data_IF_735756002471
#
_entry.id   IF_735756002471
#
_cell.length_a   1.000
_cell.length_b   1.000
_cell.length_c   1.000
_cell.angle_alpha   90.00
_cell.angle_beta   90.00
_cell.angle_gamma   90.00
#
_symmetry.space_group_name_H-M   'P 1'
#
loop_
_entity.id
_entity.type
_entity.pdbx_description
1 polymer ?
#
# COMPACT_ATOMS: atom_id res chain seq x y z
N UNK A 1 48.50 27.92 -65.48
CA UNK A 1 47.31 26.23 -65.66
C UNK A 1 47.77 25.98 -63.86
N UNK A 2 46.53 26.43 -63.82
CA UNK A 2 46.61 25.64 -62.20
C UNK A 2 45.42 24.81 -61.54
N UNK A 3 45.57 23.32 -61.60
CA UNK A 3 44.19 22.72 -60.94
C UNK A 3 44.38 23.16 -59.16
N UNK A 4 42.98 23.00 -59.70
CA UNK A 4 42.70 23.47 -58.54
C UNK A 4 41.73 22.11 -57.65
N UNK A 5 42.25 21.49 -56.63
CA UNK A 5 41.75 19.95 -56.21
C UNK A 5 40.38 20.38 -55.04
N UNK A 6 39.17 20.23 -55.45
CA UNK A 6 38.31 20.06 -54.03
C UNK A 6 38.58 18.88 -53.71
N UNK A 7 39.07 18.77 -52.73
CA UNK A 7 38.85 17.68 -51.31
C UNK A 7 37.18 17.85 -50.95
N UNK A 8 36.66 17.04 -51.42
CA UNK A 8 35.23 16.90 -50.63
C UNK A 8 35.11 16.17 -49.21
N UNK A 9 34.94 17.10 -48.21
CA UNK A 9 35.29 16.16 -46.80
C UNK A 9 33.41 15.64 -46.24
N UNK A 10 33.29 14.77 -46.88
CA UNK A 10 32.19 13.78 -46.42
C UNK A 10 31.77 13.99 -44.76
N UNK A 11 31.35 14.75 -44.59
CA UNK A 11 30.62 14.71 -42.84
C UNK A 11 29.39 13.70 -42.66
N UNK A 12 30.00 12.13 -42.61
CA UNK A 12 29.11 11.49 -42.01
C UNK A 12 28.51 11.82 -40.68
N UNK A 13 27.41 12.50 -40.49
CA UNK A 13 26.86 12.84 -39.47
C UNK A 13 25.90 11.14 -39.03
N UNK A 14 26.74 10.69 -38.01
CA UNK A 14 26.21 9.61 -37.47
C UNK A 14 25.18 10.26 -36.19
N UNK A 15 23.90 9.85 -36.77
CA UNK A 15 22.48 10.78 -36.02
C UNK A 15 22.63 9.54 -34.92
N UNK A 16 23.21 8.69 -33.85
CA UNK A 16 23.25 7.74 -33.18
C UNK A 16 21.16 7.73 -32.47
N UNK A 17 20.46 7.70 -33.30
CA UNK A 17 19.22 7.14 -32.06
C UNK A 17 19.60 6.95 -30.98
N UNK A 18 19.35 7.81 -29.84
CA UNK A 18 19.16 7.11 -28.62
C UNK A 18 17.80 6.98 -28.62
N UNK A 19 17.08 5.09 -28.18
CA UNK A 19 16.08 4.92 -28.23
C UNK A 19 15.91 5.48 -26.94
N UNK A 20 15.15 6.26 -26.55
CA UNK A 20 14.03 6.78 -25.84
C UNK A 20 13.39 5.82 -24.94
N UNK A 21 14.22 4.48 -24.22
CA UNK A 21 13.18 3.38 -23.50
C UNK A 21 12.34 4.01 -23.00
N UNK A 22 11.27 4.35 -23.35
CA UNK A 22 10.37 4.86 -22.33
C UNK A 22 10.30 3.73 -21.23
N UNK A 23 10.62 4.32 -20.37
CA UNK A 23 10.49 3.91 -18.88
C UNK A 23 9.03 3.70 -18.45
N UNK A 24 8.33 2.47 -18.93
CA UNK A 24 7.43 2.09 -18.22
C UNK A 24 7.52 1.82 -16.58
N UNK A 25 6.55 2.38 -16.61
CA UNK A 25 6.32 2.33 -14.49
C UNK A 25 6.34 1.08 -14.13
N UNK A 26 7.88 0.91 -13.76
CA UNK A 26 7.62 -0.47 -13.49
C UNK A 26 6.83 -1.01 -11.92
N UNK A 27 5.84 -1.95 -13.14
CA UNK A 27 4.81 -2.62 -11.53
C UNK A 27 6.44 -2.86 -10.57
N UNK A 28 7.05 -3.24 -10.52
CA UNK A 28 8.01 -3.95 -9.60
C UNK A 28 8.70 -2.99 -8.39
N UNK A 29 8.55 -1.95 -8.79
CA UNK A 29 9.22 -0.87 -7.80
C UNK A 29 8.92 -0.89 -6.10
N UNK A 30 9.96 -1.13 -5.48
CA UNK A 30 9.10 -1.56 -4.04
C UNK A 30 8.75 -0.28 -3.64
N UNK A 31 7.67 -0.27 -2.87
CA UNK A 31 6.72 0.65 -2.61
C UNK A 31 7.65 0.94 -0.84
N UNK A 32 7.89 0.28 -0.14
CA UNK A 32 8.59 0.47 1.13
C UNK A 32 10.01 -0.07 1.77
N UNK A 33 11.33 0.61 2.15
CA UNK A 33 12.41 -0.67 3.00
C UNK A 33 12.07 -1.06 4.33
N UNK A 34 12.61 -2.00 4.20
CA UNK A 34 12.66 -2.27 5.98
C UNK A 34 13.71 -1.35 6.40
N UNK A 35 12.77 -0.32 7.82
CA UNK A 35 13.90 0.22 8.88
C UNK A 35 13.97 -0.26 10.00
N UNK A 36 15.87 -0.27 10.38
CA UNK A 36 16.08 -0.67 11.40
C UNK A 36 15.64 0.10 12.70
N UNK A 37 15.30 -0.48 13.72
CA UNK A 37 15.15 0.24 14.76
C UNK A 37 13.25 0.63 14.95
N UNK A 38 12.87 0.49 13.95
CA UNK A 38 11.07 0.42 14.01
C UNK A 38 10.51 0.07 15.52
N UNK A 39 11.34 -0.85 16.34
CA UNK A 39 10.82 -1.25 17.27
C UNK A 39 10.34 -3.66 16.88
N UNK A 40 10.00 -3.92 17.75
CA UNK A 40 10.23 -5.44 18.03
C UNK A 40 8.74 -5.63 17.66
N UNK A 41 8.00 -4.94 17.98
CA UNK A 41 6.01 -5.25 17.77
C UNK A 41 6.28 -6.37 16.39
N UNK A 42 5.06 -7.27 16.69
CA UNK A 42 4.96 -8.20 15.65
C UNK A 42 3.45 -8.77 15.72
N UNK A 43 2.56 -8.91 14.93
CA UNK A 43 1.00 -9.60 14.82
C UNK A 43 1.64 -10.73 13.85
N UNK A 44 1.94 -12.14 14.09
CA UNK A 44 1.48 -12.99 12.73
C UNK A 44 0.35 -12.74 12.15
N UNK A 45 0.52 -13.22 10.53
CA UNK A 45 -0.43 -12.98 9.83
C UNK A 45 -0.20 -14.38 9.07
N UNK A 46 -1.27 -15.46 8.08
CA UNK A 46 -1.11 -16.71 7.98
C UNK A 46 -0.53 -16.62 6.76
N UNK A 47 0.24 -15.47 6.16
CA UNK A 47 1.00 -15.90 5.17
C UNK A 47 2.37 -16.38 5.20
N UNK A 48 2.44 -17.56 4.13
CA UNK A 48 3.90 -18.01 4.18
C UNK A 48 4.77 -17.49 3.39
N UNK A 49 4.83 -15.67 3.27
CA UNK A 49 6.09 -14.92 2.99
C UNK A 49 6.56 -14.48 3.94
N UNK A 50 7.76 -14.97 4.25
CA UNK A 50 8.12 -13.95 5.44
C UNK A 50 8.99 -12.60 5.08
N UNK A 51 9.15 -12.24 4.51
CA UNK A 51 8.87 -10.65 3.54
C UNK A 51 7.91 -9.80 3.71
N UNK A 52 6.39 -10.37 3.57
CA UNK A 52 5.44 -9.93 3.69
C UNK A 52 4.84 -9.44 4.86
N UNK A 53 4.96 -10.59 6.08
CA UNK A 53 5.13 -10.65 7.24
C UNK A 53 5.86 -9.15 7.95
N UNK A 54 6.94 -9.16 7.53
CA UNK A 54 8.18 -8.21 8.03
C UNK A 54 7.69 -6.54 7.20
N UNK A 55 6.62 -6.64 6.00
CA UNK A 55 6.49 -5.12 5.87
C UNK A 55 5.01 -5.30 6.85
N UNK A 56 4.03 -6.12 6.70
CA UNK A 56 2.95 -5.99 7.74
C UNK A 56 3.56 -5.63 8.87
N UNK A 57 4.31 -5.84 9.86
CA UNK A 57 5.09 -6.04 11.73
C UNK A 57 4.92 -4.16 10.96
N UNK A 58 6.24 -4.23 9.91
CA UNK A 58 6.25 -2.85 10.27
C UNK A 58 5.21 -1.71 10.05
N UNK A 59 5.07 -1.83 8.92
CA UNK A 59 3.31 -1.34 8.86
C UNK A 59 2.27 -1.12 10.06
N UNK A 60 2.00 -2.07 11.15
CA UNK A 60 1.45 -2.21 11.78
C UNK A 60 2.70 -0.82 13.21
N UNK A 61 3.94 -1.26 12.86
CA UNK A 61 4.49 -0.39 13.84
C UNK A 61 4.47 1.23 13.94
N UNK A 62 4.73 1.44 12.61
CA UNK A 62 4.20 2.96 12.17
C UNK A 62 2.69 3.46 12.22
N UNK A 63 1.78 2.56 11.82
CA UNK A 63 0.64 3.16 11.98
C UNK A 63 0.56 3.66 13.75
N UNK A 64 1.03 2.79 14.31
CA UNK A 64 0.82 2.99 16.10
C UNK A 64 1.74 4.09 16.14
N UNK A 65 3.14 4.77 15.63
CA UNK A 65 3.37 5.94 15.73
C UNK A 65 3.23 7.21 14.77
N UNK A 66 1.95 6.95 14.12
CA UNK A 66 1.60 8.05 13.39
C UNK A 66 2.08 8.07 12.14
N UNK A 67 3.03 7.79 11.82
CA UNK A 67 3.95 7.35 10.18
C UNK A 67 2.53 6.77 9.26
N UNK A 68 1.41 7.08 9.22
CA UNK A 68 0.40 6.49 8.56
C UNK A 68 0.91 6.53 7.02
N UNK A 69 1.75 7.55 6.09
CA UNK A 69 2.06 7.31 4.65
C UNK A 69 3.22 6.24 4.42
N UNK A 70 4.10 5.92 5.78
CA UNK A 70 5.13 5.17 5.48
C UNK A 70 4.29 3.77 5.92
N UNK A 71 3.37 3.90 6.35
CA UNK A 71 2.67 2.76 6.97
C UNK A 71 1.79 1.71 5.85
N UNK A 72 1.08 2.68 5.22
CA UNK A 72 0.47 1.93 3.90
C UNK A 72 1.54 2.10 2.82
N UNK A 73 2.99 2.51 2.83
CA UNK A 73 3.97 2.12 1.74
C UNK A 73 4.46 1.24 1.90
N UNK A 74 4.33 0.51 3.38
CA UNK A 74 5.04 -0.88 3.91
C UNK A 74 3.60 -2.10 3.55
N UNK A 75 2.25 -1.72 3.62
CA UNK A 75 1.15 -2.73 3.51
C UNK A 75 1.25 -2.48 2.16
N UNK A 76 1.51 -1.71 1.24
CA UNK A 76 1.50 -1.95 0.19
C UNK A 76 2.50 -2.61 -0.61
N UNK A 77 4.24 -3.07 -0.16
CA UNK A 77 5.00 -3.75 0.02
C UNK A 77 4.56 -5.33 -0.02
N UNK A 78 4.01 -5.36 1.35
CA UNK A 78 3.42 -6.63 2.12
C UNK A 78 2.55 -6.99 0.73
N UNK A 79 2.03 -6.08 0.62
CA UNK A 79 0.58 -6.86 -0.76
C UNK A 79 1.28 -6.97 -1.98
N UNK A 80 2.85 -6.80 -2.43
CA UNK A 80 3.62 -6.23 -3.43
C UNK A 80 4.21 -8.57 -3.15
N UNK A 81 4.84 -8.37 -1.87
CA UNK A 81 5.32 -9.43 -2.19
C UNK A 81 4.19 -10.94 -1.61
N UNK A 82 2.85 -10.76 -0.96
CA UNK A 82 1.92 -12.14 -1.09
C UNK A 82 0.09 -10.84 -1.35
N UNK A 83 0.03 -10.86 -2.36
CA UNK A 83 -1.04 -10.67 -3.44
C UNK A 83 -2.32 -11.12 -3.39
N UNK A 84 -2.20 -12.07 -2.21
CA UNK A 84 -3.09 -13.27 -2.20
C UNK A 84 -3.79 -12.77 -0.79
N UNK A 85 -2.95 -12.32 -0.24
CA UNK A 85 -3.58 -12.71 1.32
C UNK A 85 -4.18 -11.14 1.62
N UNK A 86 -5.08 -11.56 2.56
CA UNK A 86 -5.92 -10.22 2.56
C UNK A 86 -5.40 -9.42 3.39
N UNK A 87 -4.52 -10.01 4.82
CA UNK A 87 -4.20 -8.91 5.74
C UNK A 87 -3.35 -7.46 5.09
N UNK A 88 -2.53 -7.47 4.50
CA UNK A 88 -1.94 -6.64 3.69
C UNK A 88 -2.97 -4.82 3.65
N UNK A 89 -3.80 -5.41 2.88
CA UNK A 89 -5.30 -4.40 2.47
C UNK A 89 -5.89 -4.13 3.53
N UNK A 90 -6.07 -4.96 4.69
CA UNK A 90 -6.34 -4.73 6.14
C UNK A 90 -5.71 -3.70 6.56
N UNK A 91 -4.42 -3.52 6.64
CA UNK A 91 -3.63 -2.35 6.94
C UNK A 91 -3.58 -1.35 6.55
N UNK A 92 -3.24 -1.21 4.96
CA UNK A 92 -3.71 0.02 4.79
C UNK A 92 -5.37 0.50 4.94
N UNK A 93 -6.26 -0.34 4.33
CA UNK A 93 -7.82 0.34 5.23
C UNK A 93 -7.56 0.88 6.53
N UNK A 94 -6.92 -0.04 7.60
CA UNK A 94 -6.88 1.31 9.21
C UNK A 94 -5.90 1.89 8.90
N UNK A 95 -4.97 1.78 8.47
CA UNK A 95 -3.60 3.45 8.13
C UNK A 95 -4.50 4.52 7.59
N UNK A 96 -5.83 4.26 6.54
CA UNK A 96 -6.50 5.41 5.91
C UNK A 96 -7.56 5.64 6.51
N UNK A 97 -7.97 4.99 7.40
CA UNK A 97 -9.41 5.15 8.35
C UNK A 97 -9.52 6.03 9.30
N UNK A 98 -11.04 6.18 8.91
CA UNK A 98 -10.95 7.48 10.57
C UNK A 98 -10.00 7.81 11.25
N UNK A 99 -9.28 8.32 11.74
CA UNK A 99 -8.34 8.54 12.57
C UNK A 99 -8.18 9.98 12.73
N UNK A 100 -8.36 10.58 13.80
CA UNK A 100 -8.21 11.92 14.38
C UNK A 100 -6.95 12.60 13.89
N UNK A 101 -5.95 11.58 14.05
CA UNK A 101 -4.38 12.03 14.08
C UNK A 101 -3.97 12.26 12.33
N UNK A 102 -4.75 11.30 11.68
CA UNK A 102 -4.82 11.21 10.03
C UNK A 102 -4.31 12.38 9.76
N UNK A 103 -5.12 13.72 10.26
CA UNK A 103 -5.04 14.97 9.86
C UNK A 103 -3.85 15.92 10.05
N UNK A 104 -3.06 15.48 10.24
CA UNK A 104 -1.69 15.87 10.19
C UNK A 104 -0.61 15.27 9.79
N UNK A 105 -0.99 14.01 9.02
CA UNK A 105 0.11 13.05 8.48
C UNK A 105 -0.39 13.38 7.01
N UNK A 106 0.68 12.90 5.76
CA UNK A 106 0.68 13.27 4.33
C UNK A 106 0.23 12.38 3.49
N UNK A 107 -1.15 12.60 3.96
CA UNK A 107 -2.53 11.34 3.49
C UNK A 107 -2.56 11.45 2.15
N UNK A 108 -3.13 10.41 1.01
CA UNK A 108 -3.36 10.73 -0.24
C UNK A 108 -4.55 11.90 0.16
N UNK A 109 -5.49 11.96 -1.36
CA UNK A 109 -6.22 13.10 -1.27
C UNK A 109 -7.43 12.92 -1.28
N UNK A 110 -7.76 11.60 -1.02
CA UNK A 110 -8.97 10.79 -0.58
C UNK A 110 -8.91 9.72 0.42
N UNK A 111 -8.55 9.43 1.84
CA UNK A 111 -7.53 8.29 1.98
C UNK A 111 -9.59 7.47 2.62
N UNK A 112 -10.24 8.53 3.01
CA UNK A 112 -11.87 7.49 3.49
C UNK A 112 -11.69 6.54 2.06
N UNK A 113 -11.95 7.35 0.90
CA UNK A 113 -12.05 6.56 -0.69
C UNK A 113 -11.22 5.28 -0.89
N UNK A 114 -9.39 5.82 -0.70
CA UNK A 114 -8.62 4.77 -0.74
C UNK A 114 -9.08 4.30 0.47
N UNK A 115 -9.23 3.78 1.55
CA UNK A 115 -9.52 2.73 2.53
C UNK A 115 -10.59 2.14 1.99
N UNK A 116 -11.39 2.53 1.52
CA UNK A 116 -12.74 1.53 1.18
C UNK A 116 -12.63 0.81 -0.09
N UNK A 117 -11.72 0.87 -0.85
CA UNK A 117 -10.93 0.48 -2.05
C UNK A 117 -10.23 -0.83 -1.43
N UNK A 118 -9.21 -0.03 -0.31
CA UNK A 118 -8.60 -1.24 0.12
C UNK A 118 -9.24 -2.23 1.15
N UNK A 119 -10.30 -1.72 1.79
CA UNK A 119 -11.09 -2.99 2.66
C UNK A 119 -11.64 -3.84 1.49
N UNK A 120 -12.28 -3.20 0.46
CA UNK A 120 -13.10 -4.54 -0.23
C UNK A 120 -11.81 -5.48 -1.22
N UNK A 121 -10.87 -5.12 -1.92
CA UNK A 121 -10.05 -5.73 -1.72
C UNK A 121 -9.39 -6.90 -0.63
N UNK A 122 -9.59 -6.67 0.63
CA UNK A 122 -9.57 -7.84 1.69
C UNK A 122 -10.90 -7.99 2.11
N UNK A 123 -11.80 -7.73 1.72
CA UNK A 123 -12.99 -8.69 1.43
C UNK A 123 -12.95 -9.62 0.25
N UNK A 124 -12.59 -9.22 -0.79
CA UNK A 124 -12.11 -10.27 -1.95
C UNK A 124 -11.27 -11.62 -1.96
N UNK A 125 -10.81 -11.26 -0.80
CA UNK A 125 -9.52 -12.52 -0.68
C UNK A 125 -9.98 -13.29 0.94
N UNK A 126 -10.79 -12.79 1.39
CA UNK A 126 -11.09 -13.35 3.04
C UNK A 126 -11.22 -14.38 2.81
N UNK A 127 -11.80 -15.68 1.95
CA UNK A 127 -11.42 -17.09 1.73
C UNK A 127 -9.88 -17.63 1.93
N UNK A 128 -8.99 -16.34 2.13
CA UNK A 128 -7.58 -16.82 2.60
C UNK A 128 -7.19 -16.67 3.87
N UNK A 129 -8.17 -16.09 4.43
CA UNK A 129 -7.76 -15.41 5.74
C UNK A 129 -8.63 -16.72 7.02
N UNK A 130 -7.42 -16.25 7.91
CA UNK A 130 -7.71 -17.24 8.97
C UNK A 130 -9.13 -16.70 9.81
N UNK A 131 -9.65 -17.66 10.65
CA UNK A 131 -11.22 -17.16 11.15
C UNK A 131 -11.33 -16.00 12.25
N UNK A 132 -9.85 -15.30 12.67
CA UNK A 132 -9.72 -13.96 13.25
C UNK A 132 -9.21 -12.95 12.59
N UNK A 133 -8.64 -13.26 11.52
CA UNK A 133 -8.27 -12.58 10.42
C UNK A 133 -9.55 -11.89 9.59
N UNK A 134 -10.50 -12.81 9.15
CA UNK A 134 -11.64 -12.71 8.36
C UNK A 134 -12.65 -11.75 9.58
N UNK A 135 -12.69 -12.05 10.88
CA UNK A 135 -13.33 -11.17 12.21
C UNK A 135 -12.78 -9.83 12.15
N UNK A 136 -11.51 -9.59 12.08
CA UNK A 136 -10.56 -8.27 11.80
C UNK A 136 -10.74 -7.46 10.54
N UNK A 137 -11.15 -8.23 9.53
CA UNK A 137 -11.43 -7.76 8.40
C UNK A 137 -13.00 -6.82 8.12
N UNK A 138 -13.98 -7.92 8.66
CA UNK A 138 -15.31 -7.73 8.75
C UNK A 138 -15.60 -6.29 9.58
N UNK A 139 -14.88 -6.60 11.06
CA UNK A 139 -15.19 -5.30 12.05
C UNK A 139 -14.21 -4.19 11.28
N UNK A 140 -13.26 -3.56 10.34
CA UNK A 140 -12.91 -2.87 10.27
C UNK A 140 -13.66 -2.32 9.21
N UNK A 141 -14.39 -3.22 7.94
CA UNK A 141 -15.52 -2.60 7.08
C UNK A 141 -16.72 -1.70 7.82
N UNK A 142 -17.23 -2.25 8.53
CA UNK A 142 -18.37 -1.64 9.16
C UNK A 142 -17.63 -0.39 9.42
N UNK A 143 -16.81 0.49 9.40
CA UNK A 143 -16.04 1.71 9.50
C UNK A 143 -16.15 2.95 8.31
N UNK A 144 -16.57 1.69 6.86
CA UNK A 144 -16.79 2.10 5.77
C UNK A 144 -17.57 2.31 5.02
N UNK A 145 -18.79 1.49 5.61
CA UNK A 145 -19.92 1.05 5.19
C UNK A 145 -21.35 2.02 5.97
N UNK A 146 -20.85 3.24 5.09
CA UNK A 146 -21.91 4.45 4.98
C UNK A 146 -23.13 4.40 4.37
N UNK A 147 -23.62 2.62 3.71
CA UNK A 147 -24.39 2.50 2.73
C UNK A 147 -25.69 1.81 3.37
N UNK A 148 -24.83 1.49 4.55
CA UNK A 148 -25.63 1.01 5.43
C UNK A 148 -26.29 0.79 6.82
N UNK A 149 -24.85 2.03 7.39
CA UNK A 149 -25.49 3.15 8.52
C UNK A 149 -24.32 3.69 8.34
N UNK A 150 -25.79 4.70 8.18
CA UNK A 150 -25.31 6.23 7.55
C UNK A 150 -24.60 7.16 8.67
N UNK A 151 -24.87 7.12 9.82
CA UNK A 151 -24.77 7.74 11.14
C UNK A 151 -23.18 7.47 11.37
N UNK A 152 -22.05 8.06 11.68
CA UNK A 152 -20.25 8.02 11.99
C UNK A 152 -20.38 7.51 13.17
N UNK A 153 -21.38 7.68 14.29
CA UNK A 153 -21.20 7.63 15.45
C UNK A 153 -21.46 6.33 15.80
N UNK A 154 -22.94 5.46 15.09
CA UNK A 154 -23.43 4.48 14.77
C UNK A 154 -22.44 3.28 14.29
N UNK A 155 -21.52 4.11 13.33
CA UNK A 155 -20.85 2.98 12.68
C UNK A 155 -19.29 2.49 13.77
N UNK A 156 -19.15 4.11 14.48
CA UNK A 156 -18.36 3.45 15.36
C UNK A 156 -18.26 2.75 16.60
N UNK A 157 -19.79 2.59 17.06
CA UNK A 157 -20.15 1.86 18.17
C UNK A 157 -20.53 0.58 17.72
N UNK A 158 -20.55 0.25 16.05
CA UNK A 158 -20.97 -1.27 15.84
C UNK A 158 -19.36 -2.02 15.62
N UNK A 159 -18.55 -0.84 15.38
CA UNK A 159 -16.79 -1.63 15.03
C UNK A 159 -16.76 -1.92 16.36
N UNK A 160 -16.84 -0.90 17.66
CA UNK A 160 -16.32 -1.61 18.74
C UNK A 160 -17.20 -2.44 19.65
N UNK A 161 -18.56 -3.04 19.23
CA UNK A 161 -18.95 -4.15 19.31
C UNK A 161 -18.19 -5.37 18.66
N UNK A 162 -17.88 -5.15 17.32
CA UNK A 162 -17.67 -6.30 16.61
C UNK A 162 -15.58 -6.48 16.89
N UNK A 163 -15.32 -5.47 17.35
CA UNK A 163 -14.09 -5.76 18.09
C UNK A 163 -13.71 -6.41 19.24
N UNK A 164 -15.29 -5.74 20.46
CA UNK A 164 -14.84 -6.42 21.35
C UNK A 164 -15.73 -8.20 21.26
N UNK A 165 -15.97 -8.73 20.33
CA UNK A 165 -16.28 -10.25 19.87
C UNK A 165 -15.13 -10.84 19.63
N UNK A 166 -13.63 -10.36 19.25
CA UNK A 166 -12.79 -10.90 18.79
C UNK A 166 -11.95 -11.50 20.37
N UNK A 167 -12.64 -11.34 21.80
CA UNK A 167 -11.78 -12.28 22.64
C UNK A 167 -12.49 -13.28 23.04
#
# INVERSE_FOLDING_TARGET
>A
MNKIWYVAVLLLLCTACVDQESIKPDSEQAHAVLVPGSGTYSRKISTQNPQAQAFFDQGLRLAWGFYFPESIASYQEAARMDSDHPMPFWGMAHAMGPNPNSRYARMPDDPKGEGLKAINKALDRIDRATPLEAKLIRALQVLYDKQTISDQDDRDQAYLTAMRSLN
#
